data_IF_540658885792
#
_entry.id   IF_540658885792
#
_cell.length_a   1.000
_cell.length_b   1.000
_cell.length_c   1.000
_cell.angle_alpha   90.00
_cell.angle_beta   90.00
_cell.angle_gamma   90.00
#
_symmetry.space_group_name_H-M   'P 1'
#
loop_
_entity.id
_entity.type
_entity.pdbx_description
1 polymer ?
#
# COMPACT_ATOMS: atom_id res chain seq x y z
N UNK A 1 -4.91 -8.28 26.66
CA UNK A 1 -6.07 -8.65 25.56
C UNK A 1 -5.72 -8.81 23.85
N UNK A 2 -5.24 -7.45 23.81
CA UNK A 2 -4.53 -7.44 22.25
C UNK A 2 -3.79 -8.68 22.17
N UNK A 3 -2.51 -8.85 22.72
CA UNK A 3 -1.98 -9.60 22.34
C UNK A 3 -2.43 -11.04 22.38
N UNK A 4 -3.73 -11.64 22.95
CA UNK A 4 -3.84 -13.12 22.95
C UNK A 4 -4.85 -13.50 21.68
N UNK A 5 -5.30 -12.02 21.12
CA UNK A 5 -6.32 -12.20 19.75
C UNK A 5 -4.98 -12.59 18.38
N UNK A 6 -3.60 -11.54 18.80
CA UNK A 6 -2.53 -11.61 17.21
C UNK A 6 -2.41 -12.57 17.49
N UNK A 7 -2.11 -14.22 18.44
CA UNK A 7 -1.37 -15.19 18.42
C UNK A 7 -2.59 -15.53 18.06
N UNK A 8 -3.80 -15.75 18.25
CA UNK A 8 -5.09 -16.48 17.12
C UNK A 8 -4.95 -16.04 15.91
N UNK A 9 -4.81 -15.09 15.60
CA UNK A 9 -4.86 -14.64 13.98
C UNK A 9 -3.69 -15.54 13.12
N UNK A 10 -2.33 -15.06 14.09
CA UNK A 10 -0.88 -15.84 13.55
C UNK A 10 -1.20 -17.09 13.68
N UNK A 11 -1.88 -18.26 14.39
CA UNK A 11 -2.03 -19.74 14.21
C UNK A 11 -2.87 -19.72 12.88
N UNK A 12 -3.51 -19.18 12.37
CA UNK A 12 -4.53 -19.53 10.52
C UNK A 12 -3.48 -19.74 9.80
N UNK A 13 -3.84 -20.48 9.29
CA UNK A 13 -2.80 -20.97 8.14
C UNK A 13 -2.86 -19.76 6.58
N UNK A 14 -1.30 -19.94 6.18
CA UNK A 14 -1.00 -18.75 5.59
C UNK A 14 -2.38 -18.36 4.19
N UNK A 15 -2.95 -19.33 4.44
CA UNK A 15 -3.59 -19.47 2.40
C UNK A 15 -4.79 -18.48 3.25
N UNK A 16 -5.59 -18.40 4.08
CA UNK A 16 -6.48 -18.02 5.10
C UNK A 16 -5.71 -16.35 5.03
N UNK A 17 -4.88 -16.50 5.32
CA UNK A 17 -4.18 -14.65 5.56
C UNK A 17 -4.37 -14.25 4.38
N UNK A 18 -3.57 -14.56 3.47
CA UNK A 18 -3.55 -14.03 2.29
C UNK A 18 -4.74 -14.32 1.53
N UNK A 19 -5.81 -14.88 1.13
CA UNK A 19 -7.38 -15.19 0.91
C UNK A 19 -7.37 -13.25 1.73
N UNK A 20 -7.69 -13.28 3.19
CA UNK A 20 -8.36 -12.23 3.53
C UNK A 20 -7.62 -10.75 3.43
N UNK A 21 -6.28 -11.10 3.25
CA UNK A 21 -5.63 -9.44 2.50
C UNK A 21 -6.12 -9.13 1.38
N UNK A 22 -6.15 -10.65 0.47
CA UNK A 22 -6.45 -9.84 -0.96
C UNK A 22 -7.85 -9.39 -0.97
N UNK A 23 -9.13 -9.45 -0.38
CA UNK A 23 -10.57 -9.48 -0.26
C UNK A 23 -10.50 -7.80 0.60
N UNK A 24 -9.62 -7.75 1.01
CA UNK A 24 -9.03 -6.35 1.74
C UNK A 24 -8.46 -5.59 1.05
N UNK A 25 -7.82 -5.40 0.07
CA UNK A 25 -7.12 -5.14 -0.66
C UNK A 25 -8.01 -4.81 -1.92
N UNK A 26 -8.76 -5.73 -2.25
CA UNK A 26 -9.86 -5.60 -3.43
C UNK A 26 -10.82 -4.86 -3.58
N UNK A 27 -11.08 -5.20 -2.34
CA UNK A 27 -12.92 -4.14 -1.36
C UNK A 27 -12.00 -2.97 -1.95
N UNK A 28 -11.15 -2.29 -1.31
CA UNK A 28 -10.72 -0.81 -1.36
C UNK A 28 -10.70 -0.20 -2.54
N UNK A 29 -9.48 -1.44 -3.85
CA UNK A 29 -9.64 -1.01 -5.06
C UNK A 29 -11.02 -1.00 -5.81
N UNK A 30 -12.23 -1.92 -5.45
CA UNK A 30 -13.31 -1.82 -5.92
C UNK A 30 -13.86 -0.61 -5.55
N UNK A 31 -13.54 -0.48 -4.65
CA UNK A 31 -14.65 0.97 -4.31
C UNK A 31 -14.30 1.94 -4.71
N UNK A 32 -12.64 2.48 -4.33
CA UNK A 32 -11.99 3.23 -5.34
C UNK A 32 -12.21 3.04 -7.18
N UNK A 33 -12.20 1.95 -7.19
CA UNK A 33 -12.36 2.10 -8.88
C UNK A 33 -13.79 2.92 -9.48
N UNK A 34 -15.24 1.90 -8.89
CA UNK A 34 -16.29 2.06 -8.79
C UNK A 34 -16.87 2.94 -8.65
N UNK A 35 -16.54 3.61 -7.57
CA UNK A 35 -17.09 5.00 -6.69
C UNK A 35 -16.68 5.79 -7.00
N UNK A 36 -15.18 6.29 -6.89
CA UNK A 36 -14.41 7.31 -7.22
C UNK A 36 -13.99 7.75 -8.69
N UNK A 37 -13.76 6.84 -9.35
CA UNK A 37 -13.33 6.75 -10.84
C UNK A 37 -14.57 6.76 -11.54
N UNK A 38 -15.98 6.83 -11.39
CA UNK A 38 -17.21 6.99 -12.25
C UNK A 38 -16.77 7.49 -13.47
N UNK A 39 -17.57 7.26 -14.39
CA UNK A 39 -17.93 7.41 -16.06
C UNK A 39 -18.15 8.80 -15.89
N UNK A 40 -19.20 9.52 -14.83
CA UNK A 40 -19.30 10.87 -14.84
C UNK A 40 -17.60 11.69 -14.44
N UNK A 41 -17.17 11.23 -13.89
CA UNK A 41 -15.93 11.84 -13.66
C UNK A 41 -14.73 11.90 -15.25
N UNK A 42 -15.10 10.32 -15.38
CA UNK A 42 -13.91 10.54 -16.55
C UNK A 42 -14.78 11.33 -17.61
N UNK A 43 -15.69 11.27 -18.04
CA UNK A 43 -16.65 12.07 -19.19
C UNK A 43 -16.16 13.71 -18.71
N UNK A 44 -16.60 14.25 -17.74
CA UNK A 44 -16.15 15.29 -17.50
C UNK A 44 -14.86 15.71 -17.81
N UNK A 45 -14.22 14.95 -17.86
CA UNK A 45 -12.50 15.14 -17.96
C UNK A 45 -11.67 14.53 -19.32
N UNK A 46 -12.45 14.02 -19.79
CA UNK A 46 -11.92 13.54 -21.54
C UNK A 46 -12.46 14.42 -22.26
N UNK A 47 -10.96 14.47 -22.88
CA UNK A 47 -11.39 16.23 -23.68
C UNK A 47 -10.75 15.26 -25.42
N UNK A 48 -11.13 14.23 -25.51
CA UNK A 48 -10.47 13.96 -26.68
C UNK A 48 -11.07 13.38 -28.31
N UNK A 49 -11.66 13.53 -29.53
CA UNK A 49 -12.20 13.20 -30.37
C UNK A 49 -12.23 11.61 -30.65
N UNK A 50 -11.92 11.26 -30.01
CA UNK A 50 -11.35 9.78 -30.82
C UNK A 50 -12.26 8.49 -30.00
N UNK A 51 -13.77 9.47 -29.09
CA UNK A 51 -14.82 8.53 -28.35
C UNK A 51 -14.62 7.74 -27.45
N UNK A 52 -15.53 8.46 -26.32
CA UNK A 52 -15.14 8.35 -25.24
C UNK A 52 -15.71 6.82 -24.62
N UNK A 53 -16.86 6.09 -24.99
CA UNK A 53 -16.62 4.75 -24.69
C UNK A 53 -15.75 3.62 -25.40
N UNK A 54 -14.72 3.90 -26.24
CA UNK A 54 -13.64 2.80 -26.63
C UNK A 54 -12.64 3.20 -25.52
N UNK A 55 -12.39 4.44 -24.84
CA UNK A 55 -11.31 4.70 -23.31
C UNK A 55 -12.11 4.62 -22.57
N UNK A 56 -13.52 4.31 -22.14
CA UNK A 56 -13.85 3.95 -20.75
C UNK A 56 -13.69 2.33 -21.33
N UNK A 57 -14.55 1.52 -22.18
CA UNK A 57 -13.69 0.27 -22.11
C UNK A 57 -12.81 -0.05 -21.87
N UNK A 58 -11.29 0.33 -22.48
CA UNK A 58 -10.29 0.30 -22.03
C UNK A 58 -9.74 0.14 -21.00
N UNK A 59 -10.11 1.35 -19.55
CA UNK A 59 -9.86 1.87 -18.49
C UNK A 59 -10.62 0.58 -17.66
N UNK A 60 -11.73 0.30 -18.00
CA UNK A 60 -12.42 -0.59 -16.81
C UNK A 60 -12.00 -2.14 -17.19
N UNK A 61 -11.23 -2.35 -18.78
CA UNK A 61 -10.47 -3.43 -18.89
C UNK A 61 -9.20 -3.67 -17.75
N UNK A 62 -8.95 -2.82 -17.88
CA UNK A 62 -7.51 -2.65 -16.67
C UNK A 62 -7.88 -3.22 -14.78
N UNK A 63 -8.98 -2.00 -14.76
CA UNK A 63 -9.95 -2.50 -13.74
C UNK A 63 -10.31 -3.89 -13.51
N UNK A 64 -10.85 -4.25 -14.98
CA UNK A 64 -10.66 -5.78 -14.15
C UNK A 64 -9.51 -6.81 -13.97
N UNK A 65 -8.27 -5.87 -14.73
CA UNK A 65 -6.90 -6.91 -14.60
C UNK A 65 -6.21 -7.03 -13.27
N UNK A 66 -6.86 -5.74 -12.59
CA UNK A 66 -6.11 -5.58 -11.28
C UNK A 66 -6.94 -6.11 -10.16
N UNK A 67 -8.64 -6.25 -10.42
CA UNK A 67 -9.40 -7.23 -9.65
C UNK A 67 -8.64 -8.46 -10.12
N UNK A 68 -8.51 -8.98 -10.81
CA UNK A 68 -7.96 -10.47 -11.22
C UNK A 68 -6.71 -10.89 -10.69
N UNK A 69 -6.09 -10.09 -10.42
CA UNK A 69 -4.65 -10.19 -10.25
C UNK A 69 -4.24 -9.55 -8.63
N UNK A 70 -5.37 -9.32 -7.84
CA UNK A 70 -5.10 -8.48 -6.25
C UNK A 70 -4.53 -9.62 -5.40
N UNK A 71 -5.11 -10.84 -6.04
CA UNK A 71 -4.17 -11.88 -4.58
C UNK A 71 -2.70 -11.87 -5.27
N UNK A 72 -2.64 -12.15 -6.35
CA UNK A 72 -0.91 -12.17 -6.73
C UNK A 72 -0.64 -10.63 -6.11
N UNK A 73 -0.97 -9.83 -6.60
CA UNK A 73 -0.14 -8.36 -6.00
C UNK A 73 0.01 -8.71 -4.76
N UNK A 74 -1.15 -9.22 -3.19
CA UNK A 74 -0.51 -9.34 -2.09
C UNK A 74 0.56 -10.24 -2.20
N UNK A 75 0.73 -11.21 -2.81
CA UNK A 75 1.30 -12.86 -2.52
C UNK A 75 2.74 -11.71 -2.64
N UNK A 76 2.98 -11.18 -3.60
CA UNK A 76 4.30 -10.95 -4.81
C UNK A 76 4.92 -9.93 -3.47
N UNK A 77 3.89 -8.54 -3.15
CA UNK A 77 4.58 -7.57 -2.40
C UNK A 77 5.15 -8.51 -1.15
N UNK A 78 4.19 -9.15 -0.45
CA UNK A 78 4.84 -9.94 1.02
C UNK A 78 5.76 -10.43 0.43
N UNK A 79 6.10 -10.96 -0.45
CA UNK A 79 7.67 -12.19 -0.49
C UNK A 79 8.57 -11.07 -1.01
N UNK A 80 8.50 -9.91 -1.90
CA UNK A 80 9.74 -9.06 -1.85
C UNK A 80 9.93 -8.22 -0.24
N UNK A 81 8.74 -8.10 0.55
CA UNK A 81 8.96 -7.31 2.11
C UNK A 81 9.78 -8.41 2.51
N UNK A 82 9.47 -9.83 2.44
CA UNK A 82 10.41 -10.90 3.44
C UNK A 82 11.46 -10.75 2.66
N UNK A 83 11.60 -10.95 1.74
CA UNK A 83 13.29 -11.04 1.10
C UNK A 83 14.17 -10.09 1.76
N UNK A 84 13.57 -8.52 1.90
CA UNK A 84 14.42 -7.25 2.04
C UNK A 84 14.37 -7.76 3.46
N UNK A 85 13.32 -8.04 4.20
CA UNK A 85 13.45 -8.02 6.00
C UNK A 85 14.58 -9.33 6.02
N UNK A 86 14.74 -9.96 5.74
CA UNK A 86 15.64 -11.62 5.97
C UNK A 86 17.07 -10.82 5.32
N UNK A 87 17.21 -10.43 4.89
CA UNK A 87 18.70 -9.55 4.56
C UNK A 87 18.76 -9.23 6.08
N UNK A 88 18.18 -7.62 6.57
CA UNK A 88 18.21 -6.95 7.59
C UNK A 88 18.51 -8.13 9.12
N UNK A 89 17.52 -9.01 9.16
CA UNK A 89 17.79 -9.97 10.23
C UNK A 89 18.96 -10.94 10.28
N UNK A 90 19.23 -11.39 8.53
CA UNK A 90 20.78 -12.33 8.62
C UNK A 90 21.83 -11.49 9.10
N UNK A 91 22.10 -10.04 8.32
CA UNK A 91 23.52 -9.69 8.77
C UNK A 91 23.18 -9.38 10.38
N UNK A 92 22.22 -9.05 11.19
CA UNK A 92 22.24 -8.79 12.51
C UNK A 92 22.19 -10.15 13.62
N UNK A 93 21.95 -11.59 12.51
CA UNK A 93 22.18 -12.66 13.37
C UNK A 93 20.76 -12.88 14.31
N UNK A 94 19.30 -12.53 13.86
CA UNK A 94 18.28 -12.58 14.49
C UNK A 94 17.61 -13.65 13.88
N UNK A 95 16.92 -14.61 14.56
CA UNK A 95 16.51 -16.02 14.51
C UNK A 95 14.94 -15.36 14.84
N UNK A 96 14.51 -15.68 13.25
CA UNK A 96 12.64 -15.66 13.33
C UNK A 96 12.01 -16.34 12.29
N UNK A 97 11.20 -17.60 12.55
CA UNK A 97 10.73 -18.14 11.79
C UNK A 97 10.14 -17.48 10.64
N UNK A 98 10.67 -17.96 9.24
CA UNK A 98 10.54 -17.61 7.99
C UNK A 98 8.84 -17.30 7.90
N UNK A 99 8.16 -18.67 7.84
CA UNK A 99 6.54 -19.09 7.78
C UNK A 99 5.71 -17.57 9.00
N UNK A 100 6.13 -17.43 10.09
CA UNK A 100 5.49 -16.47 11.16
C UNK A 100 5.92 -15.27 10.18
N UNK A 101 6.90 -14.78 10.13
CA UNK A 101 7.21 -13.39 9.35
C UNK A 101 7.01 -13.04 8.17
N UNK A 102 6.33 -13.93 7.44
CA UNK A 102 5.81 -14.08 6.60
C UNK A 102 4.08 -14.24 6.29
N UNK A 103 3.76 -14.75 7.47
CA UNK A 103 2.38 -14.26 8.12
C UNK A 103 2.47 -13.03 8.53
N UNK A 104 3.64 -12.32 9.32
CA UNK A 104 3.20 -11.00 9.70
C UNK A 104 3.24 -9.74 8.68
N UNK A 105 3.74 -10.15 7.63
CA UNK A 105 4.15 -9.63 7.12
C UNK A 105 2.42 -9.08 6.26
N UNK A 106 2.09 -10.78 5.86
CA UNK A 106 0.46 -10.34 5.18
C UNK A 106 -0.12 -10.00 5.48
N UNK A 107 -0.48 -9.84 7.59
CA UNK A 107 -1.22 -9.14 8.32
C UNK A 107 -1.30 -7.24 8.43
N UNK A 108 0.54 -7.07 8.09
CA UNK A 108 0.98 -5.93 7.65
C UNK A 108 0.46 -5.26 6.30
N UNK A 109 -0.06 -6.04 5.42
CA UNK A 109 -0.60 -5.29 4.18
C UNK A 109 -1.59 -4.81 4.12
N UNK A 110 -2.49 -5.50 5.39
CA UNK A 110 -3.73 -4.32 5.43
C UNK A 110 -3.68 -3.22 6.12
N UNK A 111 -2.50 -2.69 6.51
CA UNK A 111 -2.33 -1.01 6.95
C UNK A 111 -1.72 -0.59 6.12
N UNK A 112 -0.87 -1.50 4.77
CA UNK A 112 -0.28 -0.80 3.42
C UNK A 112 -1.58 -0.54 2.70
N UNK A 113 -3.09 -1.00 3.14
CA UNK A 113 -4.04 -0.77 1.57
C UNK A 113 -4.45 0.01 2.20
N UNK A 114 -4.31 0.46 4.12
CA UNK A 114 -5.31 1.84 4.16
C UNK A 114 -5.60 2.77 3.34
N UNK A 115 -4.30 3.57 2.30
CA UNK A 115 -4.40 4.04 2.22
C UNK A 115 -6.08 4.33 0.97
N UNK A 116 -6.33 3.10 -0.04
CA UNK A 116 -7.04 2.91 -0.52
C UNK A 116 -8.27 3.21 0.08
N UNK A 117 -8.49 2.56 0.99
CA UNK A 117 -9.62 2.81 1.66
C UNK A 117 -10.30 4.10 2.44
N UNK A 118 -9.41 4.73 2.75
CA UNK A 118 -9.16 6.11 3.17
C UNK A 118 -9.57 7.07 2.33
N UNK A 119 -8.70 6.83 1.12
CA UNK A 119 -9.00 7.53 0.28
C UNK A 119 -10.65 7.29 -1.09
N UNK A 120 -11.45 6.11 -1.11
CA UNK A 120 -12.88 5.90 -1.36
C UNK A 120 -13.53 6.43 -0.47
N UNK A 121 -13.26 6.16 1.17
CA UNK A 121 -14.18 6.46 2.54
C UNK A 121 -14.24 8.56 2.21
N UNK A 122 -13.00 9.10 1.72
CA UNK A 122 -13.25 10.48 1.72
C UNK A 122 -13.90 11.39 0.50
N UNK A 123 -13.62 10.55 -0.50
CA UNK A 123 -14.30 11.08 -1.87
C UNK A 123 -15.74 10.81 -1.80
N UNK A 124 -16.36 9.85 -1.36
CA UNK A 124 -17.55 8.99 -1.16
C UNK A 124 -18.45 9.61 -0.54
N UNK A 125 -18.20 10.06 0.97
CA UNK A 125 -18.57 10.35 2.36
C UNK A 125 -18.56 12.00 2.29
N UNK A 126 -17.16 12.06 2.57
CA UNK A 126 -17.11 13.18 2.82
C UNK A 126 -16.75 14.73 1.72
N UNK A 127 -15.95 14.08 0.38
CA UNK A 127 -16.32 15.60 -0.94
C UNK A 127 -17.54 15.34 -1.25
N UNK A 128 -17.94 14.50 -1.71
CA UNK A 128 -19.03 14.54 -2.78
C UNK A 128 -18.91 14.93 -4.57
N UNK A 129 -18.64 15.85 -4.31
CA UNK A 129 -18.15 16.68 -5.58
C UNK A 129 -16.85 16.84 -5.84
N UNK A 130 -15.98 16.41 -6.49
CA UNK A 130 -14.72 16.58 -6.75
C UNK A 130 -14.22 16.21 -8.38
N UNK A 131 -12.79 16.57 -8.59
CA UNK A 131 -12.33 16.66 -9.89
C UNK A 131 -11.28 15.64 -9.98
N UNK A 132 -10.94 15.50 -11.24
CA UNK A 132 -9.85 14.42 -11.71
C UNK A 132 -8.66 14.48 -11.02
N UNK A 133 -8.40 15.70 -11.09
CA UNK A 133 -6.64 16.09 -10.29
C UNK A 133 -6.97 16.28 -9.08
N UNK A 134 -8.06 16.27 -8.44
CA UNK A 134 -8.23 16.28 -6.87
C UNK A 134 -7.90 14.75 -6.45
N UNK A 135 -8.97 14.01 -7.26
CA UNK A 135 -8.13 12.55 -6.79
C UNK A 135 -6.89 12.13 -7.36
N UNK A 136 -6.49 12.10 -8.42
CA UNK A 136 -5.14 11.89 -8.41
C UNK A 136 -3.99 12.24 -7.29
N UNK A 137 -4.13 13.84 -7.38
CA UNK A 137 -3.11 14.23 -6.00
C UNK A 137 -3.57 13.90 -4.78
N UNK A 138 -4.63 13.41 -4.17
CA UNK A 138 -4.67 12.69 -3.24
C UNK A 138 -4.17 11.06 -2.68
N UNK A 139 -3.46 11.71 -1.43
CA UNK A 139 -2.52 11.30 -1.10
C UNK A 139 -2.54 10.74 0.49
N UNK A 140 -3.38 10.22 1.24
CA UNK A 140 -3.77 10.28 2.38
C UNK A 140 -2.57 10.55 3.51
N UNK A 141 -2.12 11.12 4.24
CA UNK A 141 -0.98 11.47 4.95
C UNK A 141 0.25 10.93 4.61
N UNK A 142 0.50 11.43 3.49
CA UNK A 142 1.72 11.34 2.54
C UNK A 142 2.65 12.91 2.78
N UNK A 143 3.77 12.37 2.15
CA UNK A 143 4.78 13.84 2.12
C UNK A 143 4.62 14.44 1.10
N UNK A 144 3.76 14.34 0.43
CA UNK A 144 2.84 14.93 -0.67
C UNK A 144 2.83 16.51 -0.22
N UNK A 145 1.47 16.36 0.54
CA UNK A 145 1.44 17.45 1.40
C UNK A 145 1.69 18.50 1.92
N UNK A 146 3.57 18.43 1.44
CA UNK A 146 4.22 19.57 1.55
C UNK A 146 5.05 20.26 0.39
N UNK A 147 4.14 19.85 -0.38
CA UNK A 147 4.36 20.44 -1.93
C UNK A 147 3.19 20.91 -2.71
N UNK A 148 3.20 21.80 -3.55
CA UNK A 148 2.03 22.55 -3.84
C UNK A 148 1.47 21.20 -5.41
N UNK A 149 0.36 21.12 -5.64
CA UNK A 149 0.42 20.05 -6.82
C UNK A 149 0.17 20.68 -8.14
N UNK A 150 0.35 21.95 -8.09
CA UNK A 150 0.85 22.75 -9.63
C UNK A 150 1.96 22.72 -9.68
N UNK A 151 3.23 23.06 -9.07
CA UNK A 151 4.01 22.61 -9.19
C UNK A 151 5.01 21.91 -9.21
N UNK A 152 4.54 20.36 -9.01
CA UNK A 152 5.39 18.87 -9.38
C UNK A 152 4.64 18.10 -10.41
N UNK A 153 5.16 17.77 -11.42
CA UNK A 153 4.73 16.26 -12.28
C UNK A 153 4.28 15.64 -10.86
N UNK A 154 3.22 14.95 -12.15
CA UNK A 154 2.29 14.00 -11.56
C UNK A 154 2.66 12.83 -10.95
N UNK A 155 4.03 12.20 -11.61
CA UNK A 155 5.16 10.98 -11.56
C UNK A 155 5.87 11.83 -10.01
N UNK A 156 6.47 12.65 -9.95
CA UNK A 156 6.62 13.08 -8.52
C UNK A 156 5.72 13.08 -7.33
N UNK A 157 4.56 13.46 -7.86
CA UNK A 157 3.68 13.43 -7.03
C UNK A 157 3.03 12.14 -6.16
N UNK A 158 2.81 11.12 -7.53
CA UNK A 158 3.12 9.67 -7.06
C UNK A 158 4.30 8.88 -6.50
N UNK A 159 5.20 9.33 -6.47
CA UNK A 159 6.48 9.12 -5.30
C UNK A 159 6.77 9.60 -4.15
N UNK A 160 6.30 10.66 -3.68
CA UNK A 160 5.93 11.32 -2.84
C UNK A 160 4.63 11.17 -1.56
N UNK A 161 3.51 10.71 -2.64
CA UNK A 161 2.44 10.27 -1.91
C UNK A 161 2.80 8.75 -1.24
N UNK A 162 3.61 8.14 -2.30
CA UNK A 162 4.01 6.54 -1.18
C UNK A 162 4.32 6.66 -0.04
N UNK A 163 5.26 7.63 0.24
CA UNK A 163 5.74 8.02 1.30
C UNK A 163 5.05 8.66 2.62
N UNK A 164 3.90 7.76 3.24
CA UNK A 164 2.79 8.14 4.13
C UNK A 164 2.98 7.23 5.49
N UNK A 165 2.12 7.98 6.27
CA UNK A 165 2.36 7.12 8.06
C UNK A 165 1.86 6.11 8.02
N UNK A 166 1.14 5.34 6.93
CA UNK A 166 0.65 3.69 6.79
C UNK A 166 2.30 2.91 6.88
N UNK A 167 3.04 3.27 5.67
CA UNK A 167 4.50 2.89 6.13
C UNK A 167 5.53 2.59 7.72
N UNK A 168 4.83 3.63 8.33
CA UNK A 168 5.66 4.27 9.29
C UNK A 168 4.55 3.06 10.52
N UNK A 169 3.64 3.36 10.52
CA UNK A 169 2.50 2.27 11.06
C UNK A 169 2.75 0.53 10.65
N UNK A 170 3.43 0.26 9.32
CA UNK A 170 3.52 -0.87 8.80
C UNK A 170 4.83 -1.14 9.98
N UNK A 171 5.87 -0.05 9.53
CA UNK A 171 7.50 -1.28 10.31
C UNK A 171 7.22 -1.04 11.82
N UNK A 172 6.36 -0.47 12.39
CA UNK A 172 6.19 -0.53 13.60
C UNK A 172 5.32 -1.48 14.21
N UNK A 173 4.54 -2.28 13.64
CA UNK A 173 3.71 -3.32 13.82
C UNK A 173 5.08 -4.45 13.64
N UNK A 174 5.41 -4.55 11.80
CA UNK A 174 7.03 -5.61 12.10
C UNK A 174 7.50 -5.71 12.96
N UNK A 175 8.60 -4.66 13.42
CA UNK A 175 8.97 -4.58 14.50
C UNK A 175 8.70 -4.84 16.20
N UNK A 176 7.22 -4.67 16.23
CA UNK A 176 6.24 -5.40 17.55
C UNK A 176 6.51 -6.89 17.52
N UNK A 177 6.09 -7.82 15.94
CA UNK A 177 6.52 -8.93 15.62
C UNK A 177 7.67 -9.22 16.18
N UNK A 178 8.74 -8.89 15.33
CA UNK A 178 10.15 -9.36 15.44
C UNK A 178 10.21 -9.70 17.00
N UNK A 179 9.96 -8.47 17.86
CA UNK A 179 10.48 -8.13 19.31
C UNK A 179 9.64 -9.42 20.27
N UNK A 180 8.35 -9.90 19.49
CA UNK A 180 7.52 -10.83 20.08
C UNK A 180 8.11 -12.50 20.28
N UNK A 181 8.99 -12.15 18.74
CA UNK A 181 9.28 -14.20 18.29
C UNK A 181 11.02 -13.55 18.49
N UNK A 182 12.00 -12.69 18.96
CA UNK A 182 12.79 -12.72 19.30
C UNK A 182 13.18 -12.20 20.09
N UNK A 183 14.82 -12.30 21.13
CA UNK A 183 14.83 -11.69 22.56
C UNK A 183 15.56 -10.16 21.79
N UNK A 184 14.84 -9.81 20.97
CA UNK A 184 15.32 -8.80 20.81
C UNK A 184 14.57 -7.05 21.19
N UNK A 185 14.83 -6.22 21.58
CA UNK A 185 14.28 -5.02 21.77
C UNK A 185 13.79 -4.54 20.93
N UNK A 186 12.58 -3.53 21.22
CA UNK A 186 11.49 -2.94 19.72
C UNK A 186 12.39 -1.66 19.15
N UNK A 187 13.17 -1.18 20.20
CA UNK A 187 14.03 -0.09 19.16
C UNK A 187 15.21 -0.72 18.18
N UNK A 188 15.97 -1.59 18.66
CA UNK A 188 16.53 -2.38 17.12
C UNK A 188 15.93 -3.73 16.37
N UNK A 189 14.61 -3.74 17.06
CA UNK A 189 13.57 -4.34 15.83
C UNK A 189 13.30 -3.60 14.85
N UNK A 190 12.93 -2.15 14.89
CA UNK A 190 12.67 -1.02 14.35
C UNK A 190 13.93 -0.27 13.48
N UNK A 191 14.83 -0.38 14.02
CA UNK A 191 16.03 -0.04 13.21
C UNK A 191 16.50 -1.23 11.68
N UNK A 192 15.99 -2.10 12.48
CA UNK A 192 16.03 -3.43 11.74
C UNK A 192 14.90 -3.09 10.23
N UNK A 193 14.26 -2.95 10.25
CA UNK A 193 12.67 -2.51 8.94
C UNK A 193 13.06 -1.37 8.87
N UNK A 194 13.41 -0.55 9.49
CA UNK A 194 13.69 1.10 8.39
C UNK A 194 14.95 0.95 7.78
N UNK A 195 16.03 0.40 8.16
CA UNK A 195 16.92 0.29 7.31
C UNK A 195 17.16 -0.37 6.07
N UNK A 196 16.34 -1.54 6.57
CA UNK A 196 15.79 -2.62 4.88
C UNK A 196 14.70 -2.33 4.92
N UNK A 197 13.96 -2.22 5.00
CA UNK A 197 12.09 -1.67 4.30
C UNK A 197 12.09 -0.77 3.87
N UNK A 198 12.19 0.44 4.79
CA UNK A 198 12.12 1.88 5.22
C UNK A 198 12.81 2.58 4.01
N UNK A 199 14.04 2.13 3.96
CA UNK A 199 15.48 2.72 3.18
C UNK A 199 14.91 2.31 1.94
N UNK A 200 15.03 0.93 1.56
CA UNK A 200 14.32 0.57 0.60
C UNK A 200 13.00 0.44 -0.32
N UNK A 201 12.01 1.68 0.56
CA UNK A 201 10.57 2.23 -0.14
C UNK A 201 11.20 3.94 -0.71
N UNK A 202 11.84 4.34 0.81
CA UNK A 202 12.58 5.59 0.12
C UNK A 202 13.60 5.73 -0.91
N UNK A 203 14.59 5.11 -1.24
CA UNK A 203 15.45 5.00 -2.48
C UNK A 203 14.83 4.47 -3.41
N UNK A 204 13.48 3.46 -3.78
CA UNK A 204 12.90 3.55 -4.67
C UNK A 204 11.85 4.92 -5.29
N UNK A 205 11.13 5.49 -4.26
CA UNK A 205 11.04 6.91 -4.84
C UNK A 205 12.21 7.81 -5.14
N UNK A 206 13.04 8.28 -4.50
CA UNK A 206 13.96 9.01 -5.03
C UNK A 206 14.58 8.43 -6.44
N UNK A 207 15.09 7.17 -6.74
CA UNK A 207 15.35 7.23 -8.00
C UNK A 207 14.10 7.38 -9.15
N UNK A 208 12.33 7.28 -9.09
CA UNK A 208 11.80 7.57 -9.87
C UNK A 208 11.72 9.04 -9.69
N UNK A 209 11.68 10.02 -8.52
CA UNK A 209 12.06 11.53 -8.36
C UNK A 209 13.12 12.07 -9.51
N UNK A 210 14.13 11.41 -9.37
CA UNK A 210 15.88 11.37 -10.22
C UNK A 210 15.24 11.28 -11.70
N UNK A 211 14.42 10.69 -12.21
CA UNK A 211 14.23 10.14 -13.61
C UNK A 211 12.56 11.61 -14.23
N UNK A 212 12.36 12.14 -13.27
CA UNK A 212 11.32 12.69 -13.80
C UNK A 212 11.61 14.44 -13.27
N UNK A 213 12.95 14.64 -12.57
CA UNK A 213 13.40 16.39 -12.82
C UNK A 213 14.48 16.81 -13.84
#
# INVERSE_FOLDING_TARGET
MIKSELTKIIEKPVWVLLLAASAFYFAGLFLFSHFVWSTDIYEINYRTDTGFDAYIGMVRMFDLARYLLSPLYIFAISFIILGVLKIGLIINNIKVEDKLLFKAIILGTFILSLPLWVKAVWFVLVKGNYTMDEVKFFYPFSFLYFFDPADIHFNIAKALGRINIYHLAFMSFIASFIKHYSDVNWYRSFGIVSYTYGLGLVLLQLIIILFYI
#
